data_IF_699937193728
#
_entry.id   IF_699937193728
#
_cell.length_a   1.000
_cell.length_b   1.000
_cell.length_c   1.000
_cell.angle_alpha   90.00
_cell.angle_beta   90.00
_cell.angle_gamma   90.00
#
_symmetry.space_group_name_H-M   'P 1'
#
loop_
_entity.id
_entity.type
_entity.pdbx_description
1 polymer ?
#
# COMPACT_ATOMS: atom_id res chain seq x y z
N UNK A 1 -11.09 -26.82 -5.54
CA UNK A 1 -10.12 -26.31 -6.75
C UNK A 1 -8.71 -26.25 -6.58
N UNK A 2 -7.38 -26.12 -7.24
CA UNK A 2 -6.03 -26.73 -6.99
C UNK A 2 -5.60 -25.15 -6.58
N UNK A 3 -5.24 -25.25 -5.25
CA UNK A 3 -5.11 -23.76 -4.60
C UNK A 3 -3.56 -23.25 -5.16
N UNK A 4 -2.34 -24.17 -6.15
CA UNK A 4 -1.84 -23.04 -6.56
C UNK A 4 -1.52 -22.55 -8.15
N UNK A 5 -2.74 -22.95 -8.54
CA UNK A 5 -3.11 -22.82 -10.00
C UNK A 5 -2.97 -21.38 -10.40
N UNK A 6 -3.33 -20.25 -9.18
CA UNK A 6 -3.35 -18.91 -9.92
C UNK A 6 -2.41 -18.82 -9.76
N UNK A 7 -1.42 -18.88 -8.72
CA UNK A 7 0.26 -18.43 -8.43
C UNK A 7 1.01 -18.29 -9.89
N UNK A 8 0.89 -20.37 -10.29
CA UNK A 8 1.33 -20.58 -11.62
C UNK A 8 0.99 -19.62 -12.83
N UNK A 9 -0.38 -19.59 -13.07
CA UNK A 9 -1.17 -18.60 -14.05
C UNK A 9 -0.71 -17.37 -13.72
N UNK A 10 -0.50 -16.52 -12.92
CA UNK A 10 0.14 -15.01 -12.57
C UNK A 10 1.39 -14.85 -12.84
N UNK A 11 2.34 -15.92 -12.48
CA UNK A 11 3.61 -15.70 -12.84
C UNK A 11 4.51 -15.88 -14.06
N UNK A 12 3.00 -16.69 -15.19
CA UNK A 12 3.53 -16.90 -16.37
C UNK A 12 2.37 -15.67 -17.32
N UNK A 13 1.74 -15.36 -17.02
CA UNK A 13 1.41 -13.59 -17.65
C UNK A 13 1.89 -12.68 -17.22
N UNK A 14 3.05 -12.36 -15.90
CA UNK A 14 4.22 -11.46 -15.53
C UNK A 14 5.17 -11.69 -16.39
N UNK A 15 5.55 -13.09 -16.66
CA UNK A 15 6.64 -13.51 -17.56
C UNK A 15 6.49 -12.78 -18.85
N UNK A 16 4.92 -12.83 -20.02
CA UNK A 16 4.65 -12.10 -20.71
C UNK A 16 4.16 -10.99 -20.67
N UNK A 17 3.97 -9.90 -19.41
CA UNK A 17 4.08 -8.78 -19.78
C UNK A 17 5.53 -8.23 -19.43
N UNK A 18 6.58 -8.69 -19.10
CA UNK A 18 7.98 -8.26 -18.76
C UNK A 18 8.25 -8.30 -17.66
N UNK A 19 7.13 -8.69 -16.84
CA UNK A 19 7.06 -8.22 -15.09
C UNK A 19 8.57 -9.35 -14.15
N UNK A 20 9.52 -8.16 -13.69
CA UNK A 20 10.38 -9.57 -13.28
C UNK A 20 9.98 -10.40 -11.75
N UNK A 21 9.26 -9.78 -11.12
CA UNK A 21 8.66 -9.97 -9.87
C UNK A 21 7.35 -9.88 -9.81
N UNK A 22 6.86 -10.34 -8.74
CA UNK A 22 5.32 -10.19 -8.64
C UNK A 22 4.81 -10.01 -7.09
N UNK A 23 4.13 -9.38 -6.51
CA UNK A 23 3.47 -9.28 -4.94
C UNK A 23 1.93 -10.46 -5.22
N UNK A 24 2.55 -11.64 -3.94
CA UNK A 24 1.15 -12.74 -4.19
C UNK A 24 0.35 -12.10 -2.86
N UNK A 25 -1.08 -11.95 -2.99
CA UNK A 25 -1.83 -11.36 -1.98
C UNK A 25 -3.02 -12.53 -1.55
N UNK A 26 -2.65 -13.15 0.30
CA UNK A 26 -3.94 -13.96 0.38
C UNK A 26 -4.85 -12.76 1.53
N UNK A 27 -6.07 -13.24 1.21
CA UNK A 27 -7.20 -12.72 1.96
C UNK A 27 -7.93 -14.18 2.55
N UNK A 28 -8.68 -13.21 3.57
CA UNK A 28 -9.55 -14.32 4.04
C UNK A 28 -10.60 -14.76 3.39
N UNK A 29 -10.85 -16.35 3.29
CA UNK A 29 -11.88 -16.86 2.61
C UNK A 29 -13.67 -15.85 2.56
N UNK A 30 -14.30 -15.54 1.58
CA UNK A 30 -15.35 -14.72 2.01
C UNK A 30 -16.36 -15.57 2.65
N UNK A 31 -16.63 -16.79 3.42
CA UNK A 31 -17.15 -17.35 4.10
C UNK A 31 -16.48 -17.15 5.60
N UNK A 32 -15.68 -16.73 5.72
CA UNK A 32 -14.99 -16.66 7.24
C UNK A 32 -14.74 -15.18 7.73
N UNK A 33 -14.47 -13.67 6.55
CA UNK A 33 -14.59 -12.56 6.43
C UNK A 33 -15.90 -12.28 7.53
N UNK A 34 -15.31 -10.72 7.79
CA UNK A 34 -16.22 -10.08 8.94
C UNK A 34 -16.94 -9.07 8.09
N UNK A 35 -16.17 -8.79 6.72
CA UNK A 35 -17.34 -7.65 5.90
C UNK A 35 -17.87 -8.64 4.96
N UNK A 36 -18.93 -8.65 4.84
CA UNK A 36 -19.97 -9.28 3.46
C UNK A 36 -18.96 -8.69 2.62
N UNK A 37 -18.89 -9.63 1.20
CA UNK A 37 -19.00 -9.69 -0.27
C UNK A 37 -19.21 -8.26 -1.08
N UNK A 38 -20.68 -8.14 -0.95
CA UNK A 38 -21.32 -7.17 -1.03
C UNK A 38 -21.74 -5.50 -0.70
N UNK A 39 -20.41 -5.51 0.41
CA UNK A 39 -19.97 -4.23 1.34
C UNK A 39 -18.36 -3.93 0.72
N UNK A 40 -17.84 -5.05 0.69
CA UNK A 40 -16.35 -4.56 0.19
C UNK A 40 -16.26 -3.84 -1.25
N UNK A 41 -15.94 -2.64 -1.09
CA UNK A 41 -15.37 -2.10 -1.97
C UNK A 41 -13.75 -1.56 -3.05
N UNK A 42 -13.17 -1.84 -1.69
CA UNK A 42 -11.54 -2.17 -1.95
C UNK A 42 -11.76 -3.75 -2.17
N UNK A 43 -11.63 -4.21 -3.18
CA UNK A 43 -11.42 -5.83 -3.67
C UNK A 43 -9.95 -6.48 -2.97
N UNK A 44 -10.23 -7.31 -1.88
CA UNK A 44 -8.42 -7.66 -1.80
C UNK A 44 -8.27 -8.82 -2.96
N UNK A 45 -6.97 -8.78 -3.43
CA UNK A 45 -6.24 -10.12 -4.05
C UNK A 45 -6.51 -11.06 -3.27
N UNK A 46 -6.59 -12.78 -3.99
CA UNK A 46 -6.52 -13.75 -3.05
C UNK A 46 -5.76 -14.49 -4.33
N UNK A 47 -4.40 -14.14 -4.34
CA UNK A 47 -3.39 -15.09 -5.85
C UNK A 47 -3.30 -16.22 -4.88
N UNK A 48 -2.96 -16.28 -3.00
CA UNK A 48 -1.99 -17.43 -2.41
C UNK A 48 -3.15 -17.78 -1.38
N UNK A 49 -3.78 -18.79 -2.08
CA UNK A 49 -4.50 -19.59 -0.92
C UNK A 49 -3.89 -20.71 0.18
N UNK A 50 -4.69 -19.42 1.47
CA UNK A 50 -3.99 -20.29 2.74
C UNK A 50 -4.99 -20.46 4.02
N UNK A 51 -6.14 -20.91 3.29
CA UNK A 51 -7.37 -21.50 4.21
C UNK A 51 -6.40 -23.12 4.89
N UNK A 52 -5.26 -23.74 4.13
CA UNK A 52 -4.84 -24.39 4.67
C UNK A 52 -3.00 -23.98 4.75
N UNK A 53 -2.64 -24.76 6.01
CA UNK A 53 -1.04 -24.42 5.68
C UNK A 53 -0.34 -24.54 4.60
N UNK A 54 0.77 -23.73 4.33
CA UNK A 54 1.42 -23.57 3.04
C UNK A 54 2.47 -24.06 3.18
N UNK A 55 2.71 -25.97 2.74
CA UNK A 55 3.33 -26.63 2.97
C UNK A 55 4.26 -27.11 1.78
N UNK A 56 5.58 -27.50 2.23
CA UNK A 56 6.21 -27.66 1.47
C UNK A 56 6.88 -28.07 0.01
N UNK A 57 5.81 -29.26 0.15
CA UNK A 57 5.59 -29.45 -1.40
C UNK A 57 4.62 -28.52 -2.50
N UNK A 58 3.54 -27.34 -1.40
CA UNK A 58 3.34 -26.46 -2.65
C UNK A 58 4.04 -25.27 -2.61
N UNK A 59 5.21 -24.97 -1.98
CA UNK A 59 6.13 -24.28 -1.73
C UNK A 59 6.82 -24.89 -3.27
N UNK A 60 7.49 -26.14 -2.97
CA UNK A 60 8.88 -26.62 -4.10
C UNK A 60 7.84 -26.59 -5.28
N UNK A 61 6.05 -26.38 -5.29
CA UNK A 61 5.95 -26.43 -6.91
C UNK A 61 6.09 -25.20 -7.60
N UNK A 62 5.27 -23.79 -6.49
CA UNK A 62 5.39 -22.45 -6.51
C UNK A 62 7.07 -22.28 -6.82
N UNK A 63 7.87 -22.55 -6.15
CA UNK A 63 9.90 -22.48 -7.03
C UNK A 63 10.03 -23.00 -8.34
N UNK A 64 9.31 -23.69 -8.75
CA UNK A 64 9.47 -24.29 -9.99
C UNK A 64 9.04 -23.40 -11.09
N UNK A 65 7.87 -23.10 -10.80
CA UNK A 65 7.09 -22.02 -11.71
C UNK A 65 7.44 -20.61 -11.72
N UNK A 66 8.35 -20.11 -10.68
CA UNK A 66 9.66 -19.34 -10.18
C UNK A 66 10.55 -19.61 -11.43
N UNK A 67 11.00 -20.43 -11.14
CA UNK A 67 12.37 -21.17 -11.86
C UNK A 67 11.85 -20.95 -13.52
N UNK A 68 10.95 -21.69 -13.97
CA UNK A 68 10.37 -22.12 -15.45
C UNK A 68 9.76 -20.44 -15.80
N UNK A 69 9.89 -19.56 -14.96
CA UNK A 69 9.18 -18.41 -15.56
C UNK A 69 9.95 -17.13 -15.82
N UNK A 70 11.51 -17.66 -14.95
CA UNK A 70 12.15 -16.28 -14.24
C UNK A 70 11.37 -15.09 -13.55
N UNK A 71 10.25 -15.47 -12.58
CA UNK A 71 9.91 -14.07 -12.29
C UNK A 71 10.00 -14.45 -10.75
N UNK A 72 10.48 -13.57 -10.00
CA UNK A 72 10.79 -13.86 -8.38
C UNK A 72 9.73 -13.12 -7.74
N UNK A 73 9.62 -12.91 -6.56
CA UNK A 73 8.46 -12.20 -5.42
C UNK A 73 9.65 -10.93 -4.88
N UNK A 74 8.06 -9.90 -5.07
CA UNK A 74 8.68 -8.77 -4.10
C UNK A 74 8.54 -9.15 -2.77
N UNK A 75 6.86 -9.90 -2.41
CA UNK A 75 6.91 -9.08 -1.54
C UNK A 75 5.33 -10.35 -0.96
N UNK A 76 4.94 -10.84 0.15
CA UNK A 76 3.70 -11.73 -0.06
C UNK A 76 2.83 -10.48 0.93
N UNK A 77 1.83 -10.38 0.57
CA UNK A 77 0.46 -9.48 1.02
C UNK A 77 -0.69 -10.07 1.81
N UNK A 78 -0.69 -9.33 2.68
CA UNK A 78 -2.29 -9.33 3.59
C UNK A 78 -3.04 -8.11 4.01
N UNK A 79 -3.52 -7.76 3.90
CA UNK A 79 -4.23 -6.26 3.79
C UNK A 79 -5.25 -6.57 4.66
N UNK A 80 -5.23 -6.47 6.59
CA UNK A 80 -6.70 -6.65 7.08
C UNK A 80 -6.41 -5.41 8.60
N UNK A 81 -7.14 -5.66 9.22
CA UNK A 81 -7.40 -4.51 10.59
C UNK A 81 -6.92 -5.54 11.37
N UNK A 82 -5.43 -5.33 11.72
CA UNK A 82 -4.76 -6.22 12.60
C UNK A 82 -5.30 -5.54 14.02
N UNK A 83 -5.34 -4.89 14.51
CA UNK A 83 -6.53 -4.11 15.30
C UNK A 83 -7.79 -4.32 15.71
N UNK A 84 -8.63 -5.24 14.81
CA UNK A 84 -10.17 -5.47 15.35
C UNK A 84 -10.44 -5.23 16.85
N UNK A 85 -11.59 -4.51 16.85
CA UNK A 85 -11.85 -4.52 18.25
C UNK A 85 -12.60 -5.73 18.89
N UNK A 86 -13.29 -6.70 18.00
CA UNK A 86 -13.70 -8.17 18.62
C UNK A 86 -12.42 -9.14 18.39
N UNK A 87 -12.36 -9.24 19.79
CA UNK A 87 -11.15 -10.43 19.62
C UNK A 87 -10.77 -11.71 19.08
N UNK A 88 -12.83 -12.18 18.50
CA UNK A 88 -12.34 -13.13 17.79
C UNK A 88 -12.12 -13.61 16.67
N UNK A 89 -12.81 -12.29 16.08
CA UNK A 89 -12.29 -11.53 14.43
C UNK A 89 -10.71 -11.11 14.39
N UNK A 90 -10.32 -10.60 15.36
CA UNK A 90 -8.45 -10.07 15.23
C UNK A 90 -8.07 -11.53 15.60
N UNK A 91 -8.42 -12.63 16.04
CA UNK A 91 -7.42 -13.71 16.56
C UNK A 91 -7.15 -14.33 14.90
N UNK A 92 -8.85 -14.54 14.45
CA UNK A 92 -8.30 -14.78 12.98
C UNK A 92 -7.63 -14.41 12.08
N UNK A 93 -7.88 -13.44 12.03
CA UNK A 93 -6.69 -12.30 10.95
C UNK A 93 -5.43 -12.48 11.26
N UNK A 94 -4.96 -12.64 12.73
CA UNK A 94 -3.62 -13.14 13.29
C UNK A 94 -3.19 -14.46 12.59
N UNK A 95 -3.91 -15.38 12.99
CA UNK A 95 -4.01 -16.54 12.28
C UNK A 95 -3.58 -16.76 10.65
N UNK A 96 -4.10 -16.15 10.02
CA UNK A 96 -3.96 -15.94 8.43
C UNK A 96 -2.24 -15.54 8.40
N UNK A 97 -2.31 -13.96 9.37
CA UNK A 97 -1.09 -13.41 8.81
C UNK A 97 -0.21 -14.20 9.32
N UNK A 98 -0.05 -15.20 10.00
CA UNK A 98 0.80 -16.01 10.65
C UNK A 98 1.26 -16.88 9.40
N UNK A 99 0.06 -17.64 8.81
CA UNK A 99 0.17 -18.52 7.84
C UNK A 99 1.15 -17.80 6.81
N UNK A 100 0.69 -16.34 6.52
CA UNK A 100 1.57 -16.09 5.37
C UNK A 100 2.82 -15.27 5.59
N UNK A 101 3.44 -15.15 6.96
CA UNK A 101 4.19 -15.33 7.34
C UNK A 101 5.59 -17.07 6.85
N UNK A 102 4.54 -17.75 7.05
CA UNK A 102 5.11 -19.45 7.31
C UNK A 102 5.51 -19.52 5.72
N UNK A 103 4.41 -19.19 4.73
CA UNK A 103 4.52 -19.30 3.46
C UNK A 103 5.65 -18.04 3.21
N UNK A 104 6.06 -16.88 3.42
CA UNK A 104 7.21 -15.91 2.95
C UNK A 104 8.29 -16.75 3.23
N UNK A 105 8.61 -17.68 4.22
CA UNK A 105 10.24 -17.98 4.96
C UNK A 105 10.07 -18.89 3.47
N UNK A 106 9.00 -19.98 3.14
CA UNK A 106 9.22 -21.09 2.11
C UNK A 106 9.43 -20.73 0.89
N UNK A 107 8.42 -19.78 0.41
CA UNK A 107 8.87 -19.09 -0.90
C UNK A 107 10.16 -18.36 -0.72
N UNK A 108 10.95 -17.96 0.42
CA UNK A 108 12.26 -17.08 -0.23
C UNK A 108 12.11 -15.51 -0.11
N UNK A 109 11.20 -15.21 0.25
CA UNK A 109 10.90 -13.35 0.74
C UNK A 109 11.47 -12.93 1.76
N UNK A 110 12.01 -11.92 2.05
CA UNK A 110 12.62 -11.76 3.02
C UNK A 110 11.45 -10.37 3.93
N UNK A 111 10.48 -10.18 3.24
CA UNK A 111 9.65 -9.07 3.89
C UNK A 111 7.41 -9.73 3.64
N UNK A 112 6.60 -8.76 4.32
CA UNK A 112 5.28 -9.00 4.05
C UNK A 112 4.72 -7.91 4.08
N UNK A 113 3.65 -7.98 3.05
CA UNK A 113 2.75 -6.18 3.27
C UNK A 113 1.51 -6.18 3.89
N UNK A 114 1.13 -5.24 4.29
CA UNK A 114 -0.74 -5.39 5.20
C UNK A 114 -0.70 -4.42 5.78
N UNK A 115 -2.05 -3.66 6.34
CA UNK A 115 -2.33 -2.87 7.23
C UNK A 115 -1.81 -3.10 8.97
N UNK A 116 -1.70 -2.15 9.78
CA UNK A 116 -1.74 -2.40 10.99
C UNK A 116 -3.02 -2.37 11.51
N UNK A 117 -4.15 -1.26 10.81
CA UNK A 117 -5.92 -0.98 10.91
C UNK A 117 -5.95 -0.10 12.14
N UNK A 118 -7.16 -0.44 12.96
CA UNK A 118 -7.56 0.52 13.94
C UNK A 118 -8.65 -0.38 14.77
N UNK A 119 -9.02 0.18 16.14
CA UNK A 119 -9.65 -0.47 16.58
C UNK A 119 -11.08 0.95 16.80
N UNK A 120 -12.18 1.07 16.23
CA UNK A 120 -12.46 2.13 16.09
C UNK A 120 -13.32 2.61 16.66
N UNK A 121 -13.40 1.97 18.12
CA UNK A 121 -14.32 1.96 19.51
C UNK A 121 -13.22 2.79 20.66
N UNK A 122 -11.93 3.01 19.68
CA UNK A 122 -10.99 3.78 20.92
C UNK A 122 -10.18 4.93 20.24
N UNK A 123 -9.83 5.59 21.06
CA UNK A 123 -9.38 6.91 20.52
C UNK A 123 -7.71 6.37 20.03
N UNK A 124 -6.83 7.55 19.16
CA UNK A 124 -5.65 6.76 18.59
C UNK A 124 -5.08 6.54 19.86
N UNK A 125 -4.44 7.35 20.79
CA UNK A 125 -3.91 6.73 21.61
C UNK A 125 -4.14 5.68 22.88
N UNK A 126 -4.83 5.42 22.74
CA UNK A 126 -5.61 3.68 22.83
C UNK A 126 -5.74 2.51 22.61
N UNK A 127 -5.42 3.18 20.83
CA UNK A 127 -4.84 2.55 19.81
C UNK A 127 -3.70 2.21 20.08
N UNK A 128 -2.51 3.27 19.99
CA UNK A 128 -1.45 2.77 20.55
C UNK A 128 -0.63 1.77 21.61
N UNK A 129 -1.66 1.82 22.62
CA UNK A 129 -1.34 0.85 23.60
C UNK A 129 -1.71 -0.64 22.97
N UNK A 130 -3.51 -0.18 21.99
CA UNK A 130 -3.66 -1.48 21.47
C UNK A 130 -2.80 -2.57 20.81
N UNK A 131 -2.01 -1.38 20.33
CA UNK A 131 -0.86 -1.83 19.35
C UNK A 131 0.47 -2.37 19.75
N UNK A 132 0.85 -1.92 20.79
CA UNK A 132 1.89 -2.38 21.61
C UNK A 132 1.58 -4.05 22.09
N UNK A 133 0.44 -4.15 22.49
CA UNK A 133 -0.13 -5.51 23.20
C UNK A 133 -0.53 -6.48 22.59
N UNK A 134 -0.88 -6.46 20.90
CA UNK A 134 -1.51 -7.02 19.90
C UNK A 134 -0.96 -7.42 18.75
N UNK A 135 0.09 -5.84 18.66
CA UNK A 135 0.76 -5.82 17.05
C UNK A 135 2.02 -6.34 16.83
N UNK A 136 2.72 -5.58 18.06
CA UNK A 136 3.68 -5.85 18.35
C UNK A 136 4.58 -7.57 18.71
N UNK A 137 3.95 -8.29 19.25
CA UNK A 137 3.71 -9.77 19.54
C UNK A 137 3.76 -11.05 18.11
N UNK A 138 2.95 -9.88 16.98
CA UNK A 138 3.13 -9.98 15.50
C UNK A 138 4.81 -9.95 15.21
N UNK A 139 5.01 -8.61 15.13
CA UNK A 139 6.63 -8.29 15.04
C UNK A 139 7.68 -9.10 15.41
N UNK A 140 7.48 -9.61 16.49
CA UNK A 140 8.74 -10.48 17.36
C UNK A 140 8.19 -11.99 16.42
N UNK A 141 7.81 -12.04 15.97
CA UNK A 141 7.04 -13.70 15.08
C UNK A 141 7.32 -13.64 13.61
N UNK A 142 7.78 -12.32 12.83
CA UNK A 142 8.38 -11.60 11.94
C UNK A 142 9.60 -11.82 11.85
N UNK A 143 10.32 -11.42 13.00
CA UNK A 143 11.87 -11.22 13.35
C UNK A 143 12.26 -12.61 13.35
N UNK A 144 11.83 -13.41 14.47
CA UNK A 144 12.06 -14.80 14.28
C UNK A 144 12.22 -15.41 13.35
N UNK A 145 11.41 -15.05 12.02
CA UNK A 145 11.53 -15.72 10.80
C UNK A 145 12.26 -14.93 9.86
N UNK A 146 12.81 -13.69 10.43
CA UNK A 146 13.85 -12.99 9.57
C UNK A 146 13.17 -12.08 8.42
N UNK A 147 11.88 -11.70 9.16
CA UNK A 147 10.63 -11.18 8.20
C UNK A 147 10.73 -9.48 8.39
N UNK A 148 10.45 -8.99 7.36
CA UNK A 148 10.70 -7.63 7.54
C UNK A 148 9.01 -7.27 7.35
N UNK A 149 7.61 -6.36 8.23
CA UNK A 149 6.66 -6.14 8.35
C UNK A 149 6.23 -4.85 7.24
N UNK A 150 5.93 -4.88 5.69
CA UNK A 150 6.23 -3.12 5.51
C UNK A 150 4.53 -3.07 5.59
N UNK A 151 4.33 -1.81 6.19
CA UNK A 151 3.04 -1.24 6.51
C UNK A 151 2.46 -0.27 5.49
N UNK A 152 1.49 -0.36 4.45
CA UNK A 152 0.64 0.62 3.81
C UNK A 152 0.04 1.18 4.32
N UNK A 153 0.26 2.95 3.81
CA UNK A 153 -0.31 3.86 4.76
C UNK A 153 -1.94 3.94 4.23
N UNK A 154 -2.45 3.12 3.76
CA UNK A 154 -4.29 3.41 3.20
C UNK A 154 -4.70 3.92 4.48
N UNK A 155 -5.34 4.96 4.66
CA UNK A 155 -5.95 5.71 5.48
C UNK A 155 -7.34 5.00 5.63
N UNK A 156 -7.54 4.22 4.75
CA UNK A 156 -9.34 2.89 4.67
C UNK A 156 -10.69 3.85 5.00
N UNK A 157 -10.92 5.07 4.42
CA UNK A 157 -11.94 5.64 4.39
C UNK A 157 -13.24 4.88 3.94
N UNK A 158 -14.14 4.63 4.68
CA UNK A 158 -15.37 3.47 4.59
C UNK A 158 -15.27 2.11 4.99
N UNK A 159 -14.35 1.44 5.43
CA UNK A 159 -13.90 0.20 6.03
C UNK A 159 -15.28 -0.32 6.89
N UNK A 160 -15.31 1.18 7.79
CA UNK A 160 -16.36 0.79 8.77
C UNK A 160 -17.80 1.73 8.20
N UNK A 161 -18.66 1.93 8.39
CA UNK A 161 -20.06 2.48 8.47
C UNK A 161 -19.94 3.43 9.62
N UNK A 162 -18.98 3.96 10.85
CA UNK A 162 -18.78 5.00 11.29
C UNK A 162 -18.11 6.07 10.75
N UNK A 163 -18.44 7.09 11.54
CA UNK A 163 -17.64 8.57 10.69
C UNK A 163 -16.03 8.71 11.18
N UNK A 164 -15.41 7.20 11.07
CA UNK A 164 -14.12 7.28 11.05
C UNK A 164 -13.15 7.34 9.88
N UNK A 165 -12.36 8.68 9.84
CA UNK A 165 -11.84 8.57 8.53
C UNK A 165 -10.62 7.67 8.58
N UNK A 166 -9.98 7.65 9.27
CA UNK A 166 -8.64 7.18 9.22
C UNK A 166 -8.69 5.51 10.27
N UNK A 167 -8.84 4.73 9.10
CA UNK A 167 -8.95 3.37 10.31
C UNK A 167 -7.51 2.55 9.88
N UNK A 168 -6.87 2.97 9.65
CA UNK A 168 -5.33 2.13 9.85
C UNK A 168 -4.52 3.36 10.76
N UNK A 169 -3.88 3.38 11.94
CA UNK A 169 -3.47 4.46 12.63
C UNK A 169 -2.18 4.81 12.16
N UNK A 170 -1.13 3.70 10.66
CA UNK A 170 0.22 4.22 10.67
C UNK A 170 -0.46 4.40 9.12
N UNK A 171 -1.24 5.87 8.88
CA UNK A 171 -1.61 6.46 8.02
C UNK A 171 -0.74 7.95 7.60
N UNK A 172 0.39 8.00 8.01
CA UNK A 172 1.02 9.54 8.00
C UNK A 172 2.48 9.26 9.02
N UNK A 173 3.74 9.75 8.78
CA UNK A 173 4.63 10.19 9.14
C UNK A 173 4.64 10.35 10.60
N UNK A 174 3.54 11.09 11.17
CA UNK A 174 3.53 11.33 12.55
C UNK A 174 3.02 9.83 13.43
N UNK A 175 2.07 9.43 12.82
CA UNK A 175 2.02 7.65 13.11
C UNK A 175 3.13 7.31 13.28
N UNK A 176 4.03 6.78 12.03
CA UNK A 176 4.61 5.85 11.59
C UNK A 176 5.99 6.24 12.64
N UNK A 177 5.80 7.72 13.23
CA UNK A 177 7.61 7.67 14.07
C UNK A 177 6.81 7.10 15.09
N UNK A 178 5.77 7.50 15.88
CA UNK A 178 5.42 6.73 17.01
C UNK A 178 5.24 5.21 17.24
N UNK A 179 4.57 4.70 16.55
CA UNK A 179 4.38 3.24 16.16
C UNK A 179 6.08 2.57 16.19
N UNK A 180 6.57 3.54 15.01
CA UNK A 180 8.30 2.94 15.01
C UNK A 180 8.80 2.85 16.61
N UNK A 181 9.37 3.94 17.50
CA UNK A 181 9.59 4.04 18.93
C UNK A 181 9.15 2.97 19.40
N UNK A 182 7.48 2.56 19.68
CA UNK A 182 6.75 1.65 20.30
C UNK A 182 8.09 0.56 19.83
N UNK A 183 7.42 -0.14 18.62
CA UNK A 183 8.74 -1.29 18.11
C UNK A 183 10.58 -1.15 18.43
N UNK A 184 10.91 0.02 18.89
CA UNK A 184 12.37 -0.05 19.05
C UNK A 184 12.50 -0.25 20.71
N UNK A 185 11.07 0.09 21.30
CA UNK A 185 11.36 -0.56 22.49
C UNK A 185 11.68 -1.88 22.89
N UNK A 186 10.75 -2.57 22.41
CA UNK A 186 10.49 -3.56 22.45
C UNK A 186 11.62 -4.49 21.16
N UNK A 187 12.15 -3.83 20.89
CA UNK A 187 13.54 -4.50 20.01
C UNK A 187 13.05 -5.33 18.67
N UNK A 188 12.14 -4.78 18.15
CA UNK A 188 11.44 -5.44 17.19
C UNK A 188 11.61 -3.93 15.94
N UNK A 189 12.28 -2.58 15.95
CA UNK A 189 12.61 -1.56 15.55
C UNK A 189 12.63 -1.62 13.66
N UNK A 190 13.21 -2.69 13.64
CA UNK A 190 13.62 -3.36 12.41
C UNK A 190 12.74 -4.09 11.59
N UNK A 191 12.02 -4.69 11.86
CA UNK A 191 10.59 -5.44 11.60
C UNK A 191 9.40 -4.49 10.89
N UNK A 192 9.50 -3.58 11.63
CA UNK A 192 8.89 -2.31 11.06
C UNK A 192 9.06 -0.96 10.23
N UNK A 193 8.65 -1.33 8.95
CA UNK A 193 8.66 -0.60 7.39
C UNK A 193 7.42 0.34 7.04
N UNK A 194 7.57 0.91 5.92
CA UNK A 194 6.51 1.69 5.72
C UNK A 194 6.56 1.29 4.27
N UNK A 195 5.80 0.39 3.56
CA UNK A 195 5.43 0.16 1.91
C UNK A 195 4.49 1.38 1.34
N UNK A 196 5.47 2.16 0.61
CA UNK A 196 4.77 3.89 0.28
C UNK A 196 4.09 3.43 -0.71
N UNK A 197 2.36 3.95 -0.44
CA UNK A 197 1.75 4.09 -2.00
C UNK A 197 1.52 6.02 -2.07
N UNK A 198 1.59 6.41 -3.09
CA UNK A 198 1.81 7.80 -3.38
C UNK A 198 -0.23 8.36 -3.28
N UNK A 199 -1.07 7.56 -3.86
CA UNK A 199 -2.24 7.50 -3.91
C UNK A 199 -2.71 8.23 -2.34
N UNK A 200 -2.53 7.31 -1.48
CA UNK A 200 -2.86 7.06 -0.22
C UNK A 200 -2.50 8.50 0.00
N UNK A 201 -1.40 9.35 -0.14
CA UNK A 201 -1.06 10.93 -0.01
C UNK A 201 -1.61 11.79 -0.53
N UNK A 202 -1.95 11.59 -1.61
CA UNK A 202 -3.03 12.25 -2.57
C UNK A 202 -4.28 12.41 -1.75
N UNK A 203 -4.85 11.23 -1.10
CA UNK A 203 -6.15 11.46 -0.95
C UNK A 203 -5.96 12.22 0.52
N UNK A 204 -5.26 12.37 1.06
CA UNK A 204 -4.83 12.80 2.48
C UNK A 204 -4.57 14.45 2.13
N UNK A 205 -3.85 14.56 0.67
CA UNK A 205 -3.96 15.98 0.57
C UNK A 205 -2.32 15.88 1.06
N UNK A 206 -0.93 14.98 1.16
CA UNK A 206 -0.32 15.40 1.10
C UNK A 206 0.57 15.22 0.03
N UNK A 207 2.13 15.76 0.05
CA UNK A 207 2.67 15.03 -1.46
C UNK A 207 3.80 14.63 -1.06
N UNK A 208 4.18 13.60 -1.86
CA UNK A 208 5.13 12.80 -1.66
C UNK A 208 6.14 13.02 -1.24
N UNK A 209 7.47 14.56 -1.63
CA UNK A 209 8.20 15.22 -1.41
C UNK A 209 8.48 15.63 -0.10
N UNK A 210 7.17 16.20 0.29
CA UNK A 210 7.03 17.02 1.50
C UNK A 210 7.10 15.72 2.54
N UNK A 211 6.67 15.15 2.60
CA UNK A 211 6.65 13.33 3.21
C UNK A 211 7.93 12.88 3.45
N UNK A 212 8.36 12.70 2.44
CA UNK A 212 10.17 12.39 2.06
C UNK A 212 10.79 13.12 3.24
N UNK A 213 10.57 14.54 2.83
CA UNK A 213 11.57 15.66 3.66
C UNK A 213 11.36 15.63 5.11
N UNK A 214 10.10 15.78 5.52
CA UNK A 214 9.81 15.42 6.87
C UNK A 214 10.33 14.79 7.39
N UNK A 215 10.36 13.25 6.83
CA UNK A 215 11.01 11.83 7.38
C UNK A 215 12.96 12.06 7.45
N UNK A 216 13.32 12.62 6.24
CA UNK A 216 15.27 12.83 6.68
C UNK A 216 14.85 14.31 7.64
N UNK A 217 14.56 15.36 7.84
CA UNK A 217 14.84 16.84 8.73
C UNK A 217 14.32 15.58 10.09
N UNK A 218 13.63 14.77 10.49
CA UNK A 218 12.89 13.89 11.41
C UNK A 218 13.91 12.63 12.05
N UNK A 219 15.05 12.39 10.72
CA UNK A 219 15.76 11.41 10.46
C UNK A 219 15.43 9.91 10.47
N UNK A 220 14.16 9.42 10.06
CA UNK A 220 12.97 8.80 10.06
C UNK A 220 12.83 8.44 8.60
N UNK A 221 14.06 9.06 7.65
CA UNK A 221 14.02 8.36 6.41
C UNK A 221 14.42 6.98 5.52
N UNK A 222 14.97 6.36 7.02
CA UNK A 222 14.93 5.13 6.74
C UNK A 222 13.52 3.83 6.71
N UNK A 223 12.53 4.51 7.28
CA UNK A 223 11.43 3.97 7.37
C UNK A 223 10.53 3.40 6.29
N UNK A 224 10.72 3.72 5.10
CA UNK A 224 10.21 3.30 3.69
C UNK A 224 11.10 2.72 3.36
N UNK A 225 10.52 1.87 2.93
CA UNK A 225 11.05 -0.09 2.68
C UNK A 225 10.92 -0.45 0.99
N UNK A 226 9.67 0.55 0.79
CA UNK A 226 8.99 -0.13 -0.74
C UNK A 226 8.43 0.77 -1.22
N UNK A 227 7.39 0.47 -2.07
CA UNK A 227 6.72 1.35 -3.04
C UNK A 227 5.78 0.46 -3.59
N UNK A 228 4.14 0.75 -3.24
CA UNK A 228 3.53 0.48 -4.02
C UNK A 228 2.98 1.44 -5.50
N UNK A 229 2.84 1.45 -6.76
CA UNK A 229 3.42 2.76 -7.37
C UNK A 229 1.38 2.81 -8.13
N UNK A 230 0.43 3.25 -7.11
CA UNK A 230 -0.86 3.68 -7.94
C UNK A 230 -0.98 5.34 -7.72
N UNK A 231 -2.00 5.54 -8.47
CA UNK A 231 -1.86 7.22 -8.71
C UNK A 231 -3.18 7.47 -7.99
N UNK A 232 -3.87 8.46 -7.77
CA UNK A 232 -5.16 9.42 -7.13
C UNK A 232 -5.14 10.32 -8.29
N UNK A 233 -6.72 11.09 -8.38
CA UNK A 233 -6.83 11.82 -8.93
C UNK A 233 -7.57 12.14 -8.04
N UNK A 234 -7.63 13.65 -7.53
CA UNK A 234 -8.52 14.73 -6.99
C UNK A 234 -9.91 14.97 -7.71
N UNK A 235 -11.24 14.54 -7.11
CA UNK A 235 -12.54 15.52 -7.49
C UNK A 235 -12.47 16.82 -7.24
N UNK A 236 -12.10 18.08 -7.55
CA UNK A 236 -12.56 19.50 -6.83
C UNK A 236 -13.80 19.78 -6.53
N UNK A 237 -14.44 18.91 -7.46
CA UNK A 237 -16.13 19.56 -6.70
C UNK A 237 -16.25 18.69 -5.24
N UNK A 238 -15.85 17.07 -5.43
CA UNK A 238 -15.52 16.26 -3.86
C UNK A 238 -14.84 17.13 -2.75
N UNK A 239 -13.71 17.55 -3.14
CA UNK A 239 -13.11 18.59 -2.08
C UNK A 239 -14.17 20.02 -1.87
N UNK A 240 -14.84 20.79 -2.35
CA UNK A 240 -15.58 22.10 -2.26
C UNK A 240 -16.49 21.22 -1.90
N UNK A 241 -17.18 20.63 -2.31
CA UNK A 241 -18.91 20.04 -1.02
C UNK A 241 -18.22 19.67 0.57
N UNK A 242 -17.17 19.15 0.84
CA UNK A 242 -16.91 18.07 1.63
C UNK A 242 -15.33 18.55 2.70
N UNK A 243 -14.38 19.02 1.32
CA UNK A 243 -13.04 19.06 2.35
C UNK A 243 -11.97 18.01 2.45
N UNK A 244 -10.76 18.26 2.63
CA UNK A 244 -10.42 17.09 3.08
C UNK A 244 -10.19 16.26 4.44
N UNK A 245 -10.27 15.24 4.64
CA UNK A 245 -10.65 14.28 5.65
C UNK A 245 -12.33 14.83 5.90
N UNK A 246 -12.88 15.52 5.42
CA UNK A 246 -14.54 15.52 6.05
C UNK A 246 -15.30 14.65 5.52
N UNK A 247 -16.77 14.76 6.45
CA UNK A 247 -17.50 13.35 6.48
C UNK A 247 -18.26 14.12 5.33
N UNK A 248 -18.92 12.72 4.44
CA UNK A 248 -20.13 12.59 4.00
C UNK A 248 -21.05 12.11 4.81
N UNK A 249 -22.49 13.09 4.47
CA UNK A 249 -23.57 12.66 5.21
C UNK A 249 -24.40 12.57 4.07
N UNK A 250 -25.77 11.73 4.71
CA UNK A 250 -26.72 11.15 3.65
C UNK A 250 -26.27 10.36 3.21
N UNK A 251 -25.01 9.62 3.41
CA UNK A 251 -24.74 8.31 2.55
C UNK A 251 -25.61 6.88 2.10
N UNK A 252 -26.18 6.75 2.86
CA UNK A 252 -27.85 5.65 2.73
C UNK A 252 -27.22 4.50 3.48
N UNK A 253 -25.94 4.50 4.34
CA UNK A 253 -25.67 3.34 5.07
C UNK A 253 -26.34 3.22 6.36
N UNK A 254 -27.38 4.68 6.28
CA UNK A 254 -27.69 4.51 7.87
C UNK A 254 -29.40 5.28 7.39
N UNK A 255 -30.02 4.47 8.35
CA UNK A 255 -31.74 5.13 8.24
C UNK A 255 -31.81 5.96 9.91
N UNK A 256 -31.67 7.37 9.52
CA UNK A 256 -31.48 8.67 10.75
C UNK A 256 -30.66 8.15 11.60
N UNK A 257 -30.70 7.65 12.88
CA UNK A 257 -29.70 7.58 13.66
C UNK A 257 -29.12 6.12 13.97
N UNK A 258 -30.06 5.26 12.91
CA UNK A 258 -29.88 3.72 13.02
C UNK A 258 -28.89 3.04 11.82
N UNK A 259 -27.46 2.16 12.18
CA UNK A 259 -26.97 1.91 10.80
C UNK A 259 -27.80 0.98 10.03
N UNK A 260 -27.79 0.67 9.06
CA UNK A 260 -28.35 -0.66 7.82
C UNK A 260 -27.82 -1.45 8.08
N UNK A 261 -28.75 -2.46 8.33
CA UNK A 261 -27.69 -3.93 8.40
C UNK A 261 -27.88 -4.46 6.86
N UNK A 262 -28.32 -3.60 5.87
CA UNK A 262 -28.16 -4.37 4.72
C UNK A 262 -26.88 -4.41 4.14
N UNK A 263 -25.58 -4.85 4.04
CA UNK A 263 -24.37 -5.19 3.47
C UNK A 263 -24.37 -4.13 1.59
N UNK A 264 -25.41 -4.10 1.33
CA UNK A 264 -25.48 -3.85 -0.03
C UNK A 264 -25.52 -2.06 0.42
N UNK A 265 -25.94 -1.75 1.08
CA UNK A 265 -26.25 -0.16 1.47
C UNK A 265 -25.47 0.08 2.72
N UNK A 266 -24.72 -0.64 3.45
CA UNK A 266 -23.05 -0.54 4.11
C UNK A 266 -22.11 -0.25 3.13
N UNK A 267 -21.95 -0.60 1.82
CA UNK A 267 -21.01 0.23 0.90
C UNK A 267 -21.19 1.35 0.72
N UNK A 268 -22.33 1.92 1.07
CA UNK A 268 -21.75 3.99 0.99
C UNK A 268 -21.09 4.40 2.02
N UNK A 269 -20.80 3.82 2.65
CA UNK A 269 -20.09 4.40 3.50
C UNK A 269 -18.88 4.81 2.85
N UNK A 270 -17.96 3.96 1.85
CA UNK A 270 -16.98 4.73 0.80
C UNK A 270 -17.03 5.18 0.34
N UNK A 271 -18.47 6.28 0.49
CA UNK A 271 -18.42 7.58 -0.31
C UNK A 271 -17.45 8.50 0.53
N UNK A 272 -17.26 8.26 1.72
CA UNK A 272 -16.26 8.97 2.33
C UNK A 272 -15.12 8.83 1.29
N UNK A 273 -14.43 8.27 0.74
CA UNK A 273 -13.37 7.86 -0.55
C UNK A 273 -13.75 8.71 -1.94
N UNK A 274 -14.69 7.69 -2.39
CA UNK A 274 -14.88 7.69 -3.44
C UNK A 274 -15.83 9.13 -4.23
N UNK A 275 -16.24 10.23 -3.55
CA UNK A 275 -16.94 11.46 -3.43
C UNK A 275 -15.26 12.44 -3.81
N UNK A 276 -14.14 11.98 -3.15
CA UNK A 276 -13.06 13.25 -3.35
C UNK A 276 -12.24 12.85 -4.65
N UNK A 277 -11.97 11.27 -4.70
CA UNK A 277 -11.21 10.92 -6.04
C UNK A 277 -11.41 9.63 -6.54
N UNK A 278 -10.64 9.33 -7.85
CA UNK A 278 -10.46 8.53 -8.93
C UNK A 278 -9.27 7.74 -8.58
N UNK A 279 -9.16 6.85 -8.19
CA UNK A 279 -8.00 5.66 -8.42
C UNK A 279 -7.78 5.64 -9.76
N UNK A 280 -5.76 6.18 -10.28
CA UNK A 280 -5.28 5.69 -11.53
C UNK A 280 -4.42 4.80 -11.59
N UNK A 281 -4.41 4.38 -12.72
CA UNK A 281 -3.35 3.36 -13.15
C UNK A 281 -1.66 4.14 -13.41
N UNK A 282 -0.62 4.22 -12.79
CA UNK A 282 0.49 5.01 -13.36
C UNK A 282 0.24 4.86 -14.87
N UNK A 283 0.34 6.43 -15.21
CA UNK A 283 0.66 6.51 -16.82
C UNK A 283 -1.20 6.70 -17.10
N UNK A 284 -1.87 7.00 -16.27
CA UNK A 284 -3.35 6.68 -17.19
C UNK A 284 -4.11 8.49 -16.80
N UNK A 285 -3.78 9.05 -15.49
CA UNK A 285 -4.14 10.25 -15.54
C UNK A 285 -4.14 11.30 -16.68
N UNK A 286 -4.57 12.13 -17.16
CA UNK A 286 -4.67 13.33 -17.98
C UNK A 286 -3.17 14.15 -17.09
N UNK A 287 -2.16 14.58 -17.95
CA UNK A 287 -1.43 15.17 -17.80
C UNK A 287 -2.01 16.90 -17.03
N UNK A 288 -1.97 17.15 -15.92
CA UNK A 288 -2.13 18.67 -15.53
C UNK A 288 -1.60 18.86 -14.58
N UNK A 289 -0.77 19.90 -14.81
CA UNK A 289 0.53 20.46 -14.33
C UNK A 289 -0.14 21.12 -13.06
N UNK A 290 -2.05 22.00 -13.15
CA UNK A 290 -2.25 22.53 -11.92
C UNK A 290 -2.72 21.38 -10.87
N UNK A 291 -2.98 20.44 -11.23
CA UNK A 291 -2.87 18.73 -10.34
C UNK A 291 -2.12 18.77 -9.73
N UNK A 292 -0.76 18.85 -10.49
CA UNK A 292 0.98 18.34 -9.46
C UNK A 292 0.73 19.85 -8.75
N UNK A 293 0.81 20.89 -8.73
CA UNK A 293 0.72 22.25 -8.12
C UNK A 293 0.37 22.02 -6.97
N UNK A 294 -1.57 21.79 -7.35
CA UNK A 294 -1.87 21.23 -5.87
C UNK A 294 -2.54 20.23 -5.42
N UNK A 295 -1.53 19.15 -5.62
CA UNK A 295 -1.16 17.78 -4.96
C UNK A 295 -2.43 17.17 -5.25
N UNK A 296 -3.09 17.15 -6.24
CA UNK A 296 -4.53 16.41 -6.68
C UNK A 296 -3.89 15.58 -7.37
N UNK A 297 -2.67 15.18 -7.89
CA UNK A 297 -2.43 13.79 -8.46
C UNK A 297 -1.31 13.99 -8.31
N UNK A 298 -0.42 12.60 -8.28
CA UNK A 298 0.89 12.00 -8.32
C UNK A 298 1.69 13.07 -9.49
N UNK A 299 3.12 13.79 -8.95
CA UNK A 299 3.87 14.15 -9.82
C UNK A 299 5.34 12.85 -10.15
N UNK A 300 4.61 11.96 -10.68
CA UNK A 300 5.50 10.84 -10.96
C UNK A 300 7.30 10.78 -11.05
N UNK A 301 7.79 11.94 -11.76
CA UNK A 301 8.79 12.66 -11.70
C UNK A 301 9.05 12.73 -10.33
N UNK A 302 8.54 14.27 -9.97
CA UNK A 302 9.09 14.12 -8.75
C UNK A 302 9.15 13.44 -7.49
N UNK A 303 7.85 12.12 -7.70
CA UNK A 303 7.84 11.46 -6.55
C UNK A 303 9.01 10.84 -6.79
N UNK A 304 9.98 10.07 -7.92
CA UNK A 304 10.93 8.93 -7.68
C UNK A 304 11.87 10.06 -7.55
N UNK A 305 12.28 11.36 -8.09
CA UNK A 305 13.12 11.68 -8.23
C UNK A 305 13.67 12.29 -6.05
N UNK A 306 12.29 12.79 -5.85
CA UNK A 306 12.47 12.88 -4.00
C UNK A 306 12.70 11.79 -3.54
N UNK A 307 12.10 10.41 -4.18
CA UNK A 307 12.71 9.25 -3.36
C UNK A 307 14.60 9.41 -3.23
N UNK A 308 15.14 9.15 -4.64
CA UNK A 308 16.16 9.41 -4.44
C UNK A 308 17.16 10.23 -3.79
N UNK A 309 16.61 11.85 -3.69
CA UNK A 309 17.21 12.59 -3.18
C UNK A 309 17.23 12.41 -1.27
N UNK A 310 16.09 11.70 -1.16
CA UNK A 310 15.53 12.32 0.48
C UNK A 310 15.34 10.85 1.58
N UNK A 311 15.22 9.53 0.74
CA UNK A 311 15.31 8.28 1.48
C UNK A 311 16.43 7.80 1.43
N UNK A 312 16.74 6.55 2.08
CA UNK A 312 17.79 6.02 2.74
C UNK A 312 17.32 4.63 2.23
N UNK A 313 16.89 4.55 0.50
CA UNK A 313 16.87 3.42 -0.10
C UNK A 313 18.11 3.04 -0.79
N UNK A 314 17.85 1.69 -1.50
CA UNK A 314 18.73 1.23 -2.95
C UNK A 314 18.01 1.18 -4.13
N UNK A 315 17.90 2.07 -4.82
CA UNK A 315 16.88 2.69 -6.12
C UNK A 315 16.85 0.84 -6.69
N UNK A 316 18.27 0.27 -7.02
CA UNK A 316 18.28 -0.74 -7.62
C UNK A 316 17.83 -2.14 -6.69
N UNK A 317 17.27 -2.08 -5.70
CA UNK A 317 16.89 -3.37 -4.57
C UNK A 317 15.20 -2.71 -4.16
N UNK A 318 14.98 -1.77 -4.47
CA UNK A 318 13.64 -1.44 -4.02
C UNK A 318 12.51 -1.79 -5.16
N UNK A 319 12.01 -2.54 -4.75
CA UNK A 319 10.60 -2.88 -5.43
C UNK A 319 9.91 -1.47 -6.02
N UNK A 320 9.10 -1.86 -6.94
CA UNK A 320 8.29 -0.70 -7.59
C UNK A 320 7.28 -1.51 -7.75
N UNK A 321 5.82 -1.76 -6.96
CA UNK A 321 5.18 -3.06 -7.25
C UNK A 321 3.91 -1.60 -7.89
N UNK A 322 3.30 -1.90 -9.26
CA UNK A 322 2.40 -1.78 -9.88
C UNK A 322 0.90 -1.86 -9.58
N UNK A 323 0.14 -1.38 -9.12
CA UNK A 323 -1.47 -1.80 -8.18
C UNK A 323 -1.71 -1.45 -9.08
N UNK A 324 -3.21 -2.10 -9.28
CA UNK A 324 -4.19 -2.18 -10.43
C UNK A 324 -5.47 -1.94 -9.65
N UNK A 325 -6.38 -0.72 -9.02
CA UNK A 325 -7.23 -0.53 -8.68
C UNK A 325 -8.17 0.39 -9.18
N UNK A 326 -7.66 0.57 -10.69
CA UNK A 326 -8.55 1.71 -11.13
C UNK A 326 -9.84 0.59 -11.55
N UNK A 327 -11.00 1.01 -11.25
CA UNK A 327 -12.27 0.30 -11.07
C UNK A 327 -12.58 0.55 -12.22
N UNK A 328 -12.57 1.50 -13.24
CA UNK A 328 -13.21 0.89 -15.04
C UNK A 328 -12.65 0.23 -15.24
N UNK A 329 -11.59 -0.16 -15.23
CA UNK A 329 -10.28 -1.19 -15.87
C UNK A 329 -9.87 -2.19 -15.16
N UNK A 330 -10.57 -2.80 -13.49
CA UNK A 330 -10.50 -3.44 -12.87
C UNK A 330 -10.98 -4.80 -13.30
N UNK A 331 -10.39 -5.72 -14.37
CA UNK A 331 -11.24 -6.81 -15.40
C UNK A 331 -10.08 -8.30 -15.31
N UNK A 332 -10.91 -9.06 -14.89
CA UNK A 332 -10.00 -10.38 -14.75
C UNK A 332 -9.79 -11.18 -15.82
N UNK A 333 -10.43 -10.61 -17.17
CA UNK A 333 -9.87 -11.14 -18.36
C UNK A 333 -8.39 -10.58 -18.84
N UNK A 334 -7.74 -11.90 -18.94
CA UNK A 334 -5.95 -11.45 -19.44
C UNK A 334 -5.78 -10.84 -20.67
N UNK A 335 -6.43 -10.66 -21.53
CA UNK A 335 -5.93 -10.39 -23.22
C UNK A 335 -6.57 -9.24 -22.77
N UNK A 336 -7.62 -8.47 -22.29
CA UNK A 336 -8.20 -7.22 -21.73
C UNK A 336 -6.95 -6.34 -20.87
N UNK A 337 -6.92 -6.89 -20.29
CA UNK A 337 -5.87 -6.58 -18.85
C UNK A 337 -4.30 -6.62 -19.36
N UNK A 338 -3.51 -7.26 -20.18
CA UNK A 338 -2.12 -7.04 -20.58
C UNK A 338 -1.96 -5.97 -21.10
N UNK A 339 -2.62 -5.03 -22.27
CA UNK A 339 -2.49 -4.25 -22.56
C UNK A 339 -1.98 -2.78 -21.71
N UNK A 340 -2.91 -2.33 -20.64
CA UNK A 340 -3.21 -1.95 -19.53
C UNK A 340 -2.20 -1.96 -19.06
N UNK A 341 -1.81 -3.10 -18.25
CA UNK A 341 -0.43 -3.41 -17.57
C UNK A 341 0.77 -3.15 -18.12
N UNK A 342 0.71 -3.91 -19.92
CA UNK A 342 2.09 -3.62 -19.96
C UNK A 342 2.53 -1.89 -20.39
N UNK A 343 1.05 -0.79 -20.63
CA UNK A 343 1.47 0.48 -20.45
C UNK A 343 1.96 1.25 -19.25
N UNK A 344 1.70 0.91 -17.86
CA UNK A 344 1.13 0.87 -17.05
C UNK A 344 3.18 0.48 -16.59
N UNK A 345 3.47 -0.46 -16.46
CA UNK A 345 4.92 -1.04 -16.48
C UNK A 345 5.49 0.10 -17.32
N UNK A 346 5.30 0.12 -18.53
CA UNK A 346 6.62 0.92 -19.55
C UNK A 346 6.73 2.29 -18.87
N UNK A 347 5.09 3.06 -18.61
CA UNK A 347 5.52 4.91 -18.17
C UNK A 347 6.19 4.24 -16.63
N UNK A 348 5.89 3.51 -15.74
CA UNK A 348 6.58 3.34 -14.69
C UNK A 348 8.14 3.26 -14.91
N UNK A 349 8.68 2.37 -15.43
CA UNK A 349 10.16 2.49 -16.10
C UNK A 349 11.00 3.81 -17.03
N UNK A 350 9.96 4.06 -17.34
CA UNK A 350 10.42 5.13 -18.18
C UNK A 350 10.84 6.60 -17.34
N UNK A 351 9.74 6.72 -15.88
CA UNK A 351 9.92 7.37 -15.52
C UNK A 351 10.62 7.42 -13.61
N UNK A 352 11.00 5.98 -13.87
CA UNK A 352 12.30 5.96 -13.08
C UNK A 352 13.71 5.84 -13.69
N UNK A 353 13.83 5.59 -15.05
CA UNK A 353 14.88 5.78 -16.15
C UNK A 353 15.14 7.68 -15.86
N UNK A 354 14.38 8.24 -16.08
CA UNK A 354 14.07 9.98 -16.28
C UNK A 354 14.71 10.50 -14.50
N UNK A 355 13.89 10.06 -13.98
CA UNK A 355 14.40 10.59 -12.62
C UNK A 355 16.15 10.18 -11.98
N UNK A 356 16.11 9.08 -12.64
CA UNK A 356 17.75 8.02 -12.30
C UNK A 356 19.04 9.12 -13.10
N UNK A 357 18.34 9.24 -14.34
CA UNK A 357 19.21 10.46 -15.41
C UNK A 357 19.09 11.67 -14.74
N UNK A 358 18.65 12.61 -13.92
CA UNK A 358 18.03 13.75 -13.96
C UNK A 358 18.81 13.90 -12.27
N UNK A 359 19.11 12.81 -11.43
CA UNK A 359 19.83 12.82 -10.39
C UNK A 359 21.14 12.35 -10.22
N UNK A 360 21.49 11.29 -11.50
CA UNK A 360 23.01 11.56 -11.94
C UNK A 360 23.08 12.73 -12.39
N UNK A 361 22.74 12.96 -13.34
CA UNK A 361 23.58 14.59 -13.70
C UNK A 361 23.07 15.62 -12.56
N UNK A 362 22.75 15.71 -11.59
CA UNK A 362 22.54 16.77 -10.76
C UNK A 362 23.91 16.71 -9.79
N UNK A 363 23.82 15.19 -9.24
CA UNK A 363 24.22 14.95 -8.12
C UNK A 363 25.44 14.17 -7.83
N UNK A 364 25.91 13.88 -9.11
CA UNK A 364 27.14 13.33 -9.46
C UNK A 364 28.03 13.62 -10.79
N UNK A 365 27.51 14.33 -11.37
CA UNK A 365 28.02 14.78 -12.71
C UNK A 365 28.21 16.32 -12.38
N UNK A 366 27.36 16.98 -12.29
CA UNK A 366 27.75 18.60 -11.99
C UNK A 366 28.45 18.70 -10.59
N UNK A 367 27.99 17.61 -9.77
CA UNK A 367 28.74 18.12 -8.43
C UNK A 367 30.50 17.63 -8.52
N UNK A 368 30.53 16.78 -8.89
CA UNK A 368 32.05 16.30 -9.88
C UNK A 368 33.23 17.62 -9.82
N UNK A 369 31.76 18.43 -10.75
CA UNK A 369 33.02 19.25 -11.55
C UNK A 369 32.58 20.56 -10.61
N UNK A 370 32.37 21.06 -9.53
CA UNK A 370 32.02 21.38 -8.63
C UNK A 370 30.68 23.14 -9.16
N UNK A 371 30.13 22.33 -10.25
CA UNK A 371 28.93 23.26 -10.84
C UNK A 371 28.07 22.94 -9.34
N UNK A 372 27.20 24.34 -9.26
CA UNK A 372 26.26 24.22 -8.81
C UNK A 372 24.84 23.80 -9.73
N UNK A 373 24.07 22.98 -8.97
CA UNK A 373 22.83 22.47 -9.67
C UNK A 373 21.68 24.05 -10.09
N UNK A 374 21.12 24.01 -11.06
CA UNK A 374 20.59 25.58 -11.23
C UNK A 374 19.45 26.04 -10.56
N UNK A 375 18.57 26.79 -10.71
CA UNK A 375 17.45 26.90 -9.84
C UNK A 375 17.26 26.58 -8.59
N UNK A 376 16.19 26.87 -7.67
CA UNK A 376 15.73 26.42 -6.52
C UNK A 376 14.38 25.59 -5.91
N UNK A 377 14.22 25.16 -7.24
CA UNK A 377 13.22 23.82 -7.44
C UNK A 377 12.80 23.21 -6.46
N UNK A 378 11.32 23.21 -6.41
CA UNK A 378 10.56 21.46 -5.82
C UNK A 378 11.40 21.47 -4.15
N UNK A 379 11.77 22.64 -3.47
CA UNK A 379 11.68 22.37 -2.33
C UNK A 379 10.62 22.10 -1.23
N UNK A 380 10.44 20.97 -0.42
CA UNK A 380 9.57 21.08 0.60
C UNK A 380 9.11 22.42 1.44
N UNK A 381 7.83 22.85 1.70
CA UNK A 381 7.51 23.77 2.51
C UNK A 381 8.06 25.11 2.18
N UNK A 382 8.54 25.58 1.05
CA UNK A 382 8.92 26.52 -0.06
C UNK A 382 7.66 26.52 -0.78
N UNK A 383 6.21 26.52 -0.67
CA UNK A 383 5.59 27.13 -1.81
C UNK A 383 4.63 28.31 -1.17
#
# INVERSE_FOLDING_TARGET
ADPDLAIEEWLEFARQLGSPNIELSAALHPAESDVPAAALLDPVANTLDLRQPFSAARASRVRRAMQSTGVGLSDLAYFDNMLAADESVRTKKHELMRRVFDAAVLLGTDAVTGFVGRNPLLGMDANLVMFEEVFVPLLEQAKARGLTFRVEQCPMPGWNITDAWHNNIAYAPGPWIALHRICQRHGVGDQFRIHYDPSHAILMGQDSRSVFQYLKDTGYDFLIGGFHVKGQVIDSRGISAWGYGGQTMQRGDWHGDIPSSDPGEQQNAWKKQTVFCEHELPGTARHDPLAYLQNRSVDWLDHQLAARELLRIDPQKTFLVVEHEYPKARVQDKARLAPILAGSLAFTRAIDEAAAAMYALQHEVLAGQGIPVQGIGRQAYRS
#
